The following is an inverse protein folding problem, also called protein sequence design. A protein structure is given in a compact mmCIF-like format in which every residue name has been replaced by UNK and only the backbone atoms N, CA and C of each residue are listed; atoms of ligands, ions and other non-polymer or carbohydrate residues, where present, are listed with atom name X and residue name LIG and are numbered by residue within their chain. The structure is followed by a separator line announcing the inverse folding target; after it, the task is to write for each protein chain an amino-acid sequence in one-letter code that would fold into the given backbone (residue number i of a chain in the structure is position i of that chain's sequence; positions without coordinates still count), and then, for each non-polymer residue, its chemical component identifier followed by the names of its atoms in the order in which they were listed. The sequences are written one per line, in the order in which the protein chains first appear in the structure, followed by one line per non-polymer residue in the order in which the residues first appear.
data_IF_823973333781
#
_entry.id   IF_823973333781
#
_cell.length_a   1.000
_cell.length_b   1.000
_cell.length_c   1.000
_cell.angle_alpha   90.00
_cell.angle_beta   90.00
_cell.angle_gamma   90.00
#
_symmetry.space_group_name_H-M   'P 1'
#
loop_
_entity.id
_entity.type
_entity.pdbx_description
1 polymer ?
#
# COMPACT_ATOMS: atom_id res chain seq x y z
N UNK A 1 40.47 -36.59 -22.89
CA UNK A 1 39.47 -35.13 -23.88
C UNK A 1 39.12 -34.43 -22.85
N UNK A 2 39.59 -33.30 -22.89
CA UNK A 2 39.21 -32.06 -22.38
C UNK A 2 37.77 -31.39 -23.37
N UNK A 3 36.76 -31.66 -22.80
CA UNK A 3 35.69 -30.53 -22.88
C UNK A 3 35.54 -29.16 -22.63
N UNK A 4 35.26 -28.43 -24.10
CA UNK A 4 35.74 -27.17 -24.12
C UNK A 4 34.72 -26.51 -23.26
N UNK A 5 35.25 -25.78 -22.27
CA UNK A 5 34.54 -24.42 -21.39
C UNK A 5 33.96 -23.82 -22.11
N UNK A 6 32.52 -23.47 -22.76
CA UNK A 6 32.08 -22.45 -23.41
C UNK A 6 32.58 -20.91 -23.20
N UNK A 7 32.16 -19.90 -23.70
CA UNK A 7 33.67 -18.92 -23.54
C UNK A 7 31.97 -17.92 -22.90
N UNK A 8 32.42 -16.83 -21.93
CA UNK A 8 31.23 -16.34 -21.36
C UNK A 8 29.92 -15.49 -22.14
N UNK A 9 30.58 -15.12 -23.26
CA UNK A 9 29.11 -15.00 -23.96
C UNK A 9 28.33 -15.76 -24.73
N UNK A 10 28.89 -17.01 -24.98
CA UNK A 10 28.03 -18.16 -25.21
C UNK A 10 26.87 -18.41 -23.55
N UNK A 11 27.53 -18.65 -22.56
CA UNK A 11 26.57 -18.69 -21.19
C UNK A 11 25.98 -17.45 -20.65
N UNK A 12 26.24 -16.35 -21.04
CA UNK A 12 25.07 -15.27 -21.18
C UNK A 12 24.44 -15.05 -22.00
N UNK A 13 24.27 -15.99 -23.34
CA UNK A 13 23.51 -15.95 -23.93
C UNK A 13 22.33 -17.08 -23.89
N UNK A 14 22.77 -18.16 -23.67
CA UNK A 14 22.23 -19.43 -22.68
C UNK A 14 21.47 -18.63 -21.54
N UNK A 15 21.92 -17.82 -21.00
CA UNK A 15 21.08 -17.62 -19.64
C UNK A 15 20.12 -16.52 -20.15
N UNK A 16 20.36 -15.87 -21.03
CA UNK A 16 19.26 -14.54 -21.64
C UNK A 16 17.95 -15.39 -21.82
N UNK A 17 17.95 -16.58 -22.73
CA UNK A 17 17.28 -17.79 -23.30
C UNK A 17 16.38 -18.01 -22.38
N UNK A 18 17.03 -18.49 -21.30
CA UNK A 18 16.59 -19.09 -19.79
C UNK A 18 15.73 -18.19 -19.30
N UNK A 19 15.87 -17.18 -19.24
CA UNK A 19 15.45 -16.08 -18.65
C UNK A 19 14.09 -15.79 -19.08
N UNK A 20 14.38 -15.81 -20.81
CA UNK A 20 12.90 -15.13 -21.57
C UNK A 20 11.86 -16.57 -21.32
N UNK A 21 12.21 -17.99 -21.86
CA UNK A 21 11.68 -18.92 -21.38
C UNK A 21 10.92 -19.33 -20.03
N UNK A 22 11.37 -18.54 -18.86
CA UNK A 22 10.71 -18.19 -17.92
C UNK A 22 9.93 -17.44 -17.58
N UNK A 23 10.16 -16.03 -18.20
CA UNK A 23 9.23 -15.11 -17.84
C UNK A 23 8.14 -15.62 -18.89
N UNK A 24 8.03 -16.08 -19.56
CA UNK A 24 6.88 -16.54 -20.75
C UNK A 24 5.97 -17.81 -19.86
N UNK A 25 7.21 -18.67 -18.70
CA UNK A 25 6.29 -19.52 -17.99
C UNK A 25 5.79 -18.89 -16.92
N UNK A 26 6.04 -18.37 -16.36
CA UNK A 26 5.19 -17.63 -15.38
C UNK A 26 3.73 -16.72 -15.98
N UNK A 27 4.42 -16.17 -16.77
CA UNK A 27 3.58 -15.26 -17.45
C UNK A 27 1.72 -16.46 -17.58
N UNK A 28 2.70 -17.57 -17.96
CA UNK A 28 1.45 -18.50 -18.35
C UNK A 28 0.61 -19.15 -16.95
N UNK A 29 1.59 -19.07 -16.08
CA UNK A 29 1.20 -19.80 -14.67
C UNK A 29 0.55 -19.09 -14.17
N UNK A 30 1.04 -17.55 -13.96
CA UNK A 30 0.13 -16.22 -13.29
C UNK A 30 -1.24 -16.55 -13.80
N UNK A 31 -0.96 -16.17 -15.00
CA UNK A 31 -2.27 -15.80 -15.53
C UNK A 31 -2.94 -16.66 -15.91
N UNK A 32 -2.96 -17.65 -15.62
CA UNK A 32 -3.34 -19.29 -15.93
C UNK A 32 -4.11 -19.34 -14.16
N UNK A 33 -3.12 -18.79 -13.04
CA UNK A 33 -3.72 -18.96 -11.75
C UNK A 33 -4.87 -17.69 -11.56
N UNK A 34 -4.61 -16.95 -12.12
CA UNK A 34 -5.25 -15.63 -11.78
C UNK A 34 -6.80 -15.91 -12.56
N UNK A 35 -7.07 -16.46 -13.60
CA UNK A 35 -8.44 -17.27 -14.21
C UNK A 35 -8.74 -18.27 -14.12
N UNK A 36 -8.12 -18.90 -13.10
CA UNK A 36 -8.98 -20.21 -12.58
C UNK A 36 -9.74 -19.50 -10.90
N UNK A 37 -8.87 -18.76 -10.37
CA UNK A 37 -9.21 -18.15 -8.88
C UNK A 37 -10.71 -16.93 -9.60
N UNK A 38 -10.19 -16.33 -10.45
CA UNK A 38 -11.48 -15.41 -10.85
C UNK A 38 -13.23 -16.37 -11.38
N UNK A 39 -13.18 -17.60 -11.85
CA UNK A 39 -13.65 -18.78 -11.96
C UNK A 39 -14.46 -18.94 -10.85
N UNK A 40 -13.86 -19.10 -9.95
CA UNK A 40 -14.80 -19.08 -8.56
C UNK A 40 -15.60 -18.11 -7.62
N UNK A 41 -16.44 -18.81 -7.55
CA UNK A 41 -17.46 -17.44 -7.21
C UNK A 41 -16.75 -16.63 -5.40
N UNK A 42 -17.22 -15.18 -5.92
CA UNK A 42 -16.75 -14.04 -4.59
C UNK A 42 -17.21 -15.26 -3.28
N UNK A 43 -18.57 -15.79 -3.21
CA UNK A 43 -18.51 -16.14 -1.67
C UNK A 43 -17.67 -17.69 -1.31
N UNK A 44 -16.99 -17.84 -1.80
CA UNK A 44 -16.15 -19.01 -1.58
C UNK A 44 -14.70 -19.16 -1.32
N UNK A 45 -14.73 -17.49 -0.32
CA UNK A 45 -13.42 -17.39 -0.24
C UNK A 45 -12.10 -18.10 0.26
N UNK A 46 -12.77 -19.27 1.11
CA UNK A 46 -11.82 -20.26 1.72
C UNK A 46 -11.36 -21.35 0.55
N UNK A 47 -12.31 -21.41 -0.38
CA UNK A 47 -11.93 -21.92 -1.79
C UNK A 47 -10.65 -21.48 -2.69
N UNK A 48 -10.93 -20.17 -2.88
CA UNK A 48 -10.29 -19.25 -4.01
C UNK A 48 -8.76 -19.18 -2.95
N UNK A 49 -8.41 -18.90 -1.66
CA UNK A 49 -7.50 -19.74 -1.17
C UNK A 49 -6.53 -20.79 -0.88
N UNK A 50 -7.54 -21.61 -0.72
CA UNK A 50 -7.23 -22.72 -0.83
C UNK A 50 -6.13 -23.48 -2.59
N UNK A 51 -7.02 -23.06 -3.24
CA UNK A 51 -6.73 -22.67 -4.27
C UNK A 51 -5.10 -21.78 -5.10
N UNK A 52 -4.96 -20.78 -4.63
CA UNK A 52 -4.35 -20.00 -4.06
C UNK A 52 -3.13 -20.97 -3.66
N UNK A 53 -2.96 -21.36 -2.68
CA UNK A 53 -2.21 -21.65 -1.65
C UNK A 53 -1.80 -23.56 -2.29
N UNK A 54 -2.67 -23.95 -2.70
CA UNK A 54 -2.09 -25.01 -3.80
C UNK A 54 -1.41 -24.75 -4.87
N UNK A 55 -1.60 -23.50 -5.45
CA UNK A 55 -0.92 -23.12 -7.11
C UNK A 55 0.57 -22.25 -6.26
N UNK A 56 0.63 -21.63 -5.49
CA UNK A 56 1.92 -21.91 -4.42
C UNK A 56 2.39 -22.34 -4.22
N UNK A 57 2.21 -23.81 -3.52
CA UNK A 57 2.88 -25.60 -3.15
C UNK A 57 3.25 -26.00 -4.55
N UNK A 58 2.37 -25.35 -5.74
CA UNK A 58 2.72 -26.61 -6.83
C UNK A 58 3.63 -25.99 -7.72
N UNK A 59 3.69 -24.23 -7.17
CA UNK A 59 4.74 -23.88 -7.88
C UNK A 59 6.01 -24.00 -7.55
N UNK A 60 6.26 -23.92 -5.71
CA UNK A 60 7.35 -24.19 -5.26
C UNK A 60 8.42 -25.41 -5.49
N UNK A 61 7.34 -26.59 -5.91
CA UNK A 61 7.42 -28.28 -5.69
C UNK A 61 8.21 -28.44 -7.04
N UNK A 62 7.38 -27.42 -8.44
CA UNK A 62 7.95 -27.85 -9.84
C UNK A 62 9.24 -26.64 -9.88
N UNK A 63 9.10 -25.54 -9.13
CA UNK A 63 10.66 -24.46 -9.60
C UNK A 63 11.61 -24.78 -8.34
N UNK A 64 11.09 -25.68 -7.51
CA UNK A 64 12.27 -26.06 -6.69
C UNK A 64 13.69 -27.01 -7.23
N UNK A 65 13.52 -27.72 -8.16
CA UNK A 65 13.91 -28.64 -8.94
C UNK A 65 15.18 -27.83 -9.89
N UNK A 66 14.19 -26.75 -10.68
CA UNK A 66 14.83 -25.62 -11.43
C UNK A 66 15.91 -25.17 -10.82
N UNK A 67 15.30 -24.61 -9.51
CA UNK A 67 16.39 -23.63 -8.69
C UNK A 67 17.41 -24.73 -8.14
N UNK A 68 17.95 -25.77 -8.02
CA UNK A 68 18.68 -26.46 -7.41
C UNK A 68 19.90 -27.15 -8.76
N UNK A 69 19.75 -26.45 -9.75
CA UNK A 69 20.31 -27.00 -10.70
C UNK A 69 21.23 -25.75 -11.08
N UNK A 70 20.86 -24.61 -10.77
CA UNK A 70 21.80 -23.21 -10.88
C UNK A 70 22.99 -23.45 -9.94
N UNK A 71 24.19 -23.18 -10.38
CA UNK A 71 25.55 -23.09 -9.82
C UNK A 71 25.35 -21.95 -8.58
N UNK A 72 26.22 -21.71 -7.53
CA UNK A 72 25.89 -20.49 -6.78
C UNK A 72 26.39 -19.37 -6.89
N UNK A 73 26.52 -19.12 -7.83
CA UNK A 73 26.59 -18.04 -8.39
C UNK A 73 25.74 -17.38 -9.25
N UNK A 74 24.99 -18.04 -10.35
CA UNK A 74 23.85 -18.52 -10.79
C UNK A 74 22.70 -17.92 -10.56
N UNK A 75 22.29 -18.66 -8.96
CA UNK A 75 21.63 -18.20 -8.28
C UNK A 75 21.09 -17.08 -7.45
N UNK A 76 22.30 -16.52 -7.37
CA UNK A 76 22.21 -15.19 -6.52
C UNK A 76 22.02 -14.24 -8.04
N UNK A 77 22.48 -14.05 -8.74
CA UNK A 77 22.48 -13.54 -10.02
C UNK A 77 20.60 -13.59 -10.61
N UNK A 78 20.25 -14.74 -10.29
CA UNK A 78 18.83 -15.20 -10.57
C UNK A 78 17.88 -14.62 -9.16
N UNK A 79 18.06 -14.46 -8.34
CA UNK A 79 17.55 -14.53 -7.21
C UNK A 79 17.27 -12.69 -7.20
N UNK A 80 18.47 -12.04 -7.25
CA UNK A 80 18.62 -10.51 -7.57
C UNK A 80 17.55 -9.81 -8.79
N UNK A 81 17.42 -10.66 -9.69
CA UNK A 81 16.59 -10.55 -11.25
C UNK A 81 15.53 -10.74 -11.02
N UNK A 82 14.89 -11.98 -9.91
CA UNK A 82 13.26 -12.54 -9.99
C UNK A 82 12.97 -11.29 -8.50
N UNK A 83 14.03 -10.85 -7.84
CA UNK A 83 13.71 -9.75 -6.83
C UNK A 83 13.29 -8.37 -7.83
N UNK A 84 14.10 -8.17 -8.41
CA UNK A 84 14.02 -6.65 -9.15
C UNK A 84 12.35 -6.80 -10.30
N UNK A 85 12.73 -8.24 -10.87
CA UNK A 85 11.00 -8.13 -11.44
C UNK A 85 10.12 -7.70 -10.56
N UNK A 86 10.03 -8.55 -9.61
CA UNK A 86 8.16 -8.73 -8.79
C UNK A 86 8.94 -6.86 -8.15
N UNK A 87 9.77 -6.52 -7.31
CA UNK A 87 10.02 -5.02 -7.58
C UNK A 87 9.53 -4.21 -8.73
N UNK A 88 9.49 -4.08 -10.15
CA UNK A 88 9.03 -3.45 -11.25
C UNK A 88 7.24 -4.06 -11.42
N UNK A 89 7.15 -5.64 -10.75
CA UNK A 89 5.84 -5.79 -11.00
C UNK A 89 4.67 -5.10 -9.92
N UNK A 90 5.05 -5.01 -8.85
CA UNK A 90 4.63 -4.07 -7.81
C UNK A 90 5.72 -2.94 -7.18
N UNK A 91 5.00 -1.63 -7.78
CA UNK A 91 5.30 -0.37 -7.45
C UNK A 91 5.15 0.02 -6.52
N UNK A 92 5.76 -1.00 -5.60
CA UNK A 92 5.78 -0.28 -3.76
C UNK A 92 6.96 0.39 -3.48
N UNK A 93 5.98 1.92 -3.64
CA UNK A 93 6.91 3.15 -3.30
C UNK A 93 6.61 2.90 -1.14
N UNK A 94 7.08 2.79 -0.93
CA UNK A 94 7.51 2.69 0.55
C UNK A 94 8.02 4.09 1.45
N UNK A 95 8.17 4.65 2.17
CA UNK A 95 8.37 5.47 3.42
C UNK A 95 8.71 4.86 4.25
N UNK A 96 9.52 4.77 5.18
CA UNK A 96 9.98 4.29 6.75
C UNK A 96 10.79 5.09 7.28
N UNK A 97 10.41 5.68 7.91
CA UNK A 97 11.53 6.41 8.74
C UNK A 97 12.47 6.33 9.90
N UNK A 98 13.46 6.45 9.66
CA UNK A 98 14.29 5.61 10.98
C UNK A 98 13.87 5.96 12.12
N UNK A 99 13.07 7.23 12.26
CA UNK A 99 12.25 7.68 13.77
C UNK A 99 11.30 8.33 12.82
N UNK A 100 10.02 7.49 14.12
CA UNK A 100 9.07 8.52 13.68
C UNK A 100 8.23 9.72 13.47
N UNK A 101 7.55 10.52 12.46
CA UNK A 101 7.28 11.64 13.03
C UNK A 101 5.70 11.76 13.94
N UNK A 102 6.54 12.63 14.86
CA UNK A 102 5.81 12.34 16.29
C UNK A 102 4.95 13.97 16.21
N UNK A 103 3.66 14.07 16.56
CA UNK A 103 2.81 15.18 16.77
C UNK A 103 3.16 15.87 18.42
N UNK A 104 3.72 17.30 17.96
CA UNK A 104 4.18 17.99 19.51
C UNK A 104 2.70 18.61 20.08
N UNK A 105 2.10 18.64 19.62
CA UNK A 105 0.68 19.36 19.83
C UNK A 105 0.13 18.91 21.46
N UNK A 106 -0.17 19.54 22.32
CA UNK A 106 -0.47 19.10 23.40
C UNK A 106 -1.82 19.59 23.74
N UNK A 107 -2.54 18.71 24.49
CA UNK A 107 -4.10 18.51 25.32
C UNK A 107 -4.45 17.50 24.17
N UNK A 108 -5.04 15.42 24.12
CA UNK A 108 -5.00 15.13 23.64
C UNK A 108 -6.56 14.99 23.15
N UNK A 109 -6.96 14.32 21.96
CA UNK A 109 -8.58 14.07 21.59
C UNK A 109 -8.09 12.65 21.74
N UNK A 110 -8.68 11.66 22.14
CA UNK A 110 -9.08 9.90 21.99
C UNK A 110 -10.18 10.05 20.67
N UNK A 111 -9.28 9.51 19.84
CA UNK A 111 -9.71 8.82 18.31
C UNK A 111 -11.48 8.35 18.70
N UNK A 112 -11.29 7.52 19.74
CA UNK A 112 -13.05 7.14 20.21
C UNK A 112 -13.60 8.21 20.68
N UNK A 113 -13.55 9.36 21.04
CA UNK A 113 -14.17 10.35 21.30
C UNK A 113 -14.69 11.26 19.80
N UNK A 114 -14.97 10.95 18.85
CA UNK A 114 -14.69 11.67 17.77
C UNK A 114 -16.86 11.78 17.42
N UNK A 115 -16.31 13.28 17.04
CA UNK A 115 -18.17 13.01 17.18
C UNK A 115 -19.14 12.26 15.87
N UNK A 116 -20.35 12.23 15.68
CA UNK A 116 -21.14 11.72 14.39
C UNK A 116 -20.48 12.57 13.22
N UNK A 117 -20.39 11.84 12.19
CA UNK A 117 -20.69 12.99 11.14
C UNK A 117 -21.28 11.94 9.56
N UNK A 118 -21.13 12.35 8.88
CA UNK A 118 -21.77 11.94 7.62
C UNK A 118 -20.87 10.81 7.18
N UNK A 119 -21.34 10.06 6.91
CA UNK A 119 -20.08 8.46 6.07
C UNK A 119 -20.03 8.81 4.45
N UNK A 120 -19.17 9.33 4.00
CA UNK A 120 -18.51 9.34 2.41
C UNK A 120 -17.86 8.50 2.12
N UNK A 121 -18.06 7.66 0.85
CA UNK A 121 -17.61 6.78 0.05
C UNK A 121 -16.44 7.87 -0.80
N UNK A 122 -15.31 7.82 -0.17
CA UNK A 122 -14.12 8.07 -1.27
C UNK A 122 -13.96 7.43 -2.19
N UNK A 123 -14.00 6.29 -2.57
CA UNK A 123 -13.66 5.76 -3.78
C UNK A 123 -15.16 6.22 -5.27
N UNK A 124 -16.08 6.48 -4.85
CA UNK A 124 -17.36 6.88 -5.63
C UNK A 124 -17.30 8.30 -5.48
N UNK A 125 -16.61 8.68 -4.92
CA UNK A 125 -16.81 10.87 -4.14
C UNK A 125 -18.15 11.08 -3.63
N UNK A 126 -18.90 10.37 -3.30
CA UNK A 126 -20.18 10.54 -2.30
C UNK A 126 -20.69 9.88 -1.17
N UNK A 127 -21.95 10.62 -0.66
CA UNK A 127 -22.36 10.28 0.32
C UNK A 127 -22.95 8.66 0.50
N UNK A 128 -22.85 8.35 1.63
CA UNK A 128 -22.93 6.36 1.54
C UNK A 128 -25.17 6.56 2.25
N UNK A 129 -25.79 6.42 1.32
CA UNK A 129 -27.05 5.73 1.96
C UNK A 129 -27.27 4.32 2.89
N UNK A 130 -27.65 4.62 3.72
CA UNK A 130 -27.93 3.20 4.32
C UNK A 130 -29.50 3.49 4.46
N UNK A 131 -29.97 2.11 4.12
CA UNK A 131 -31.86 2.19 3.86
C UNK A 131 -32.73 3.17 3.55
N UNK A 132 -32.16 4.11 2.74
CA UNK A 132 -32.74 5.52 2.38
C UNK A 132 -32.54 6.93 3.55
N UNK A 133 -31.61 6.57 4.03
CA UNK A 133 -31.11 8.13 4.62
C UNK A 133 -29.62 7.88 4.56
N UNK A 134 -29.12 9.16 5.38
CA UNK A 134 -27.58 9.16 5.09
C UNK A 134 -27.14 8.85 6.44
N UNK A 135 -26.30 7.64 5.73
CA UNK A 135 -25.13 6.56 6.67
C UNK A 135 -24.38 8.01 7.65
N UNK A 136 -24.02 7.01 8.96
CA UNK A 136 -23.14 8.19 9.51
C UNK A 136 -22.29 7.47 10.13
N UNK A 137 -20.74 8.19 10.86
CA UNK A 137 -19.87 7.33 11.53
C UNK A 137 -19.69 8.27 12.56
N UNK A 138 -18.51 7.35 13.73
CA UNK A 138 -18.85 8.45 15.11
C UNK A 138 -17.15 7.31 15.53
N UNK A 139 -16.74 8.08 16.69
CA UNK A 139 -15.60 7.71 17.53
C UNK A 139 -14.19 6.78 16.20
N UNK A 140 -13.71 6.00 16.30
CA UNK A 140 -12.68 5.80 15.15
C UNK A 140 -12.95 5.90 13.69
N UNK A 141 -14.03 5.32 13.07
CA UNK A 141 -14.45 5.39 11.96
C UNK A 141 -14.66 6.85 11.70
N UNK A 142 -14.80 8.21 11.95
CA UNK A 142 -14.91 9.14 11.91
C UNK A 142 -14.18 10.46 12.23
N UNK A 143 -12.99 9.65 12.80
CA UNK A 143 -11.75 9.93 12.93
C UNK A 143 -10.71 9.79 11.53
N UNK A 144 -10.70 8.23 11.20
CA UNK A 144 -10.15 7.28 10.04
C UNK A 144 -10.58 8.47 8.68
N UNK A 145 -12.20 8.44 8.75
CA UNK A 145 -12.94 9.41 8.09
C UNK A 145 -12.11 11.29 7.60
N UNK A 146 -11.79 11.85 8.94
CA UNK A 146 -11.64 13.07 8.99
C UNK A 146 -9.90 12.69 8.29
N UNK A 147 -8.83 11.77 8.56
CA UNK A 147 -8.13 11.79 7.88
C UNK A 147 -8.06 11.51 6.71
N UNK A 148 -8.64 10.70 5.89
CA UNK A 148 -8.82 10.70 4.65
C UNK A 148 -9.39 11.83 3.80
N UNK A 149 -10.54 12.54 4.36
CA UNK A 149 -10.65 13.13 4.33
C UNK A 149 -9.57 14.47 3.81
N UNK A 150 -9.15 15.02 4.82
CA UNK A 150 -8.22 16.15 4.70
C UNK A 150 -7.07 15.85 4.32
N UNK A 151 -6.66 14.02 4.14
CA UNK A 151 -5.44 14.18 2.60
C UNK A 151 -6.05 14.57 1.50
N UNK A 152 -7.02 13.80 0.92
CA UNK A 152 -7.92 14.11 -0.48
C UNK A 152 -8.83 15.48 -0.32
N UNK A 153 -8.19 16.67 0.45
CA UNK A 153 -9.05 17.78 -0.08
C UNK A 153 -8.10 18.68 -0.46
N UNK A 154 -8.47 19.76 -1.49
CA UNK A 154 -7.21 20.68 -2.44
C UNK A 154 -7.07 21.89 -1.09
N UNK A 155 -6.03 21.82 -0.63
CA UNK A 155 -6.00 23.18 0.17
C UNK A 155 -6.14 24.58 -1.07
N UNK A 156 -5.55 24.83 -1.57
CA UNK A 156 -5.61 25.49 -2.72
C UNK A 156 -6.88 26.14 -3.28
N UNK A 157 -8.18 25.50 -3.01
CA UNK A 157 -9.67 25.26 -3.20
C UNK A 157 -10.37 25.72 -1.17
N UNK A 158 -9.65 25.15 -0.35
CA UNK A 158 -10.82 25.30 0.65
C UNK A 158 -9.76 25.54 1.73
N UNK A 159 -8.74 26.16 1.84
CA UNK A 159 -7.27 26.76 2.72
C UNK A 159 -7.26 25.62 3.81
N UNK A 160 -7.43 24.26 3.61
CA UNK A 160 -7.21 23.26 4.26
C UNK A 160 -7.01 22.60 3.03
N UNK A 161 -6.31 21.17 3.64
CA UNK A 161 -6.30 19.54 3.05
C UNK A 161 -4.59 19.93 2.86
N UNK A 162 -4.06 18.08 2.12
CA UNK A 162 -3.02 17.99 1.46
C UNK A 162 -2.95 17.44 -0.17
N UNK A 163 -3.91 17.37 -0.56
CA UNK A 163 -3.89 16.66 -1.90
C UNK A 163 -3.09 17.24 -2.96
N UNK A 164 -2.32 18.67 -3.27
CA UNK A 164 -1.82 19.56 -4.18
C UNK A 164 -0.31 19.09 -3.47
N UNK A 165 -0.09 17.67 -2.79
CA UNK A 165 1.38 17.81 -2.44
C UNK A 165 1.75 16.28 -2.57
N UNK A 166 0.77 15.54 -2.81
CA UNK A 166 0.94 14.32 -2.87
C UNK A 166 0.36 13.54 -3.94
N UNK A 167 0.75 12.42 -3.99
CA UNK A 167 0.24 11.44 -5.43
C UNK A 167 0.77 11.56 -6.55
N UNK A 168 1.51 12.45 -6.80
CA UNK A 168 2.51 12.81 -7.87
C UNK A 168 3.86 12.07 -8.13
N UNK A 169 4.06 11.35 -7.22
CA UNK A 169 5.76 10.66 -6.94
C UNK A 169 5.63 9.65 -8.33
N UNK A 170 6.47 10.06 -9.64
CA UNK A 170 6.87 8.80 -10.23
C UNK A 170 8.09 8.03 -9.79
N UNK A 171 8.64 8.29 -8.60
CA UNK A 171 9.87 7.67 -8.24
C UNK A 171 9.98 7.37 -6.72
N UNK A 172 10.94 6.88 -6.28
CA UNK A 172 10.65 6.40 -4.76
C UNK A 172 11.19 7.79 -4.16
N UNK A 173 12.15 8.19 -4.79
CA UNK A 173 12.61 9.31 -3.72
C UNK A 173 11.78 10.84 -3.63
N UNK A 174 11.12 10.76 -4.76
CA UNK A 174 10.05 12.11 -4.62
C UNK A 174 8.69 11.29 -3.96
N UNK A 175 8.77 10.31 -3.89
CA UNK A 175 7.60 9.84 -2.46
C UNK A 175 8.61 9.73 -1.51
N UNK A 176 9.24 9.94 -1.51
CA UNK A 176 9.90 10.30 0.14
C UNK A 176 9.57 11.43 0.20
N UNK A 177 9.75 12.31 -0.45
CA UNK A 177 9.95 13.87 -0.28
C UNK A 177 7.67 13.96 0.22
N UNK A 178 7.11 13.62 -0.81
CA UNK A 178 5.77 13.86 -0.73
C UNK A 178 5.13 13.32 0.65
N UNK A 179 6.02 12.18 0.77
CA UNK A 179 5.54 10.84 2.04
C UNK A 179 5.78 11.95 3.52
N UNK A 180 7.42 12.76 3.86
CA UNK A 180 7.56 13.49 4.97
C UNK A 180 6.55 14.93 4.58
N UNK A 181 6.03 15.64 3.67
CA UNK A 181 5.42 16.82 3.93
C UNK A 181 3.71 16.24 4.22
N UNK A 182 3.41 14.81 3.79
CA UNK A 182 1.92 14.43 4.24
C UNK A 182 2.69 13.83 6.05
N UNK A 183 3.10 13.49 6.35
CA UNK A 183 3.16 12.93 7.61
C UNK A 183 3.52 14.54 8.47
N UNK A 184 4.19 14.98 7.69
CA UNK A 184 4.11 16.47 8.85
C UNK A 184 3.04 17.16 9.06
N UNK A 185 2.46 17.39 7.76
CA UNK A 185 0.96 17.84 7.77
C UNK A 185 -0.04 17.31 8.48
N UNK A 186 -0.41 15.93 8.66
CA UNK A 186 -1.18 15.31 9.28
C UNK A 186 -0.98 15.23 10.95
N UNK A 187 0.68 15.41 11.48
CA UNK A 187 0.41 15.76 12.68
C UNK A 187 0.50 16.75 13.18
N UNK A 188 0.66 18.01 12.39
CA UNK A 188 0.36 19.41 12.67
C UNK A 188 -0.62 19.55 12.49
N UNK A 189 -1.65 19.31 12.15
CA UNK A 189 -3.11 19.64 11.79
C UNK A 189 -4.09 20.55 13.25
N UNK A 190 -3.97 21.33 13.12
CA UNK A 190 -4.99 22.52 13.66
C UNK A 190 -5.52 23.44 13.35
N UNK A 191 -7.23 23.15 13.68
CA UNK A 191 -8.12 24.10 13.09
C UNK A 191 -8.70 25.23 14.13
N UNK A 192 -8.51 26.21 13.08
CA UNK A 192 -8.82 27.80 14.11
C UNK A 192 -9.66 27.88 15.14
N UNK A 193 -10.46 27.24 14.84
CA UNK A 193 -11.86 27.09 16.13
C UNK A 193 -11.35 25.80 16.85
N UNK A 194 -10.12 25.20 17.03
CA UNK A 194 -10.17 24.82 18.35
C UNK A 194 -9.77 24.94 19.56
N UNK A 195 -10.71 24.79 20.53
CA UNK A 195 -10.68 25.26 22.08
C UNK A 195 -10.52 24.67 23.10
N UNK A 196 -10.39 24.62 24.06
CA UNK A 196 -9.79 23.83 25.38
C UNK A 196 -10.98 23.13 25.64
N UNK A 197 -11.37 21.70 25.90
CA UNK A 197 -12.50 21.25 25.69
C UNK A 197 -13.58 20.88 24.72
N UNK A 198 -12.76 21.37 23.36
CA UNK A 198 -13.18 21.25 22.18
C UNK A 198 -12.55 21.28 20.97
N UNK A 199 -11.48 20.41 21.26
CA UNK A 199 -9.93 19.83 20.63
C UNK A 199 -10.33 20.13 19.14
N UNK A 200 -10.05 20.63 18.08
CA UNK A 200 -10.22 20.59 16.32
C UNK A 200 -9.09 20.38 16.09
N UNK A 201 -8.62 19.01 15.30
CA UNK A 201 -7.72 19.09 14.77
C UNK A 201 -7.48 17.88 14.69
N UNK A 202 -6.55 17.06 13.40
CA UNK A 202 -5.86 16.09 13.29
C UNK A 202 -4.53 15.68 14.33
N UNK A 203 -4.01 16.76 14.65
CA UNK A 203 -2.54 17.02 15.53
C UNK A 203 -2.88 16.40 17.17
N UNK A 204 -4.32 16.81 17.26
CA UNK A 204 -4.54 16.74 18.68
C UNK A 204 -4.77 14.73 19.08
N UNK A 205 -4.98 14.17 17.84
CA UNK A 205 -5.44 12.95 17.89
C UNK A 205 -4.04 11.87 17.31
N UNK A 206 -4.09 12.44 16.36
CA UNK A 206 -2.24 11.84 15.70
C UNK A 206 -1.06 11.77 16.52
N UNK A 207 -0.57 10.93 17.45
CA UNK A 207 0.82 11.02 18.43
C UNK A 207 1.65 10.76 17.24
N UNK A 208 1.80 9.67 16.30
CA UNK A 208 2.63 9.60 15.57
C UNK A 208 2.17 9.16 14.00
N UNK A 209 3.12 9.59 12.72
CA UNK A 209 3.19 8.70 11.60
C UNK A 209 4.43 7.65 11.46
N UNK A 210 4.51 6.36 11.58
CA UNK A 210 4.73 5.33 11.35
C UNK A 210 5.76 5.16 10.21
N UNK A 211 4.39 5.12 8.91
CA UNK A 211 5.09 5.06 7.72
C UNK A 211 3.81 5.13 6.67
N UNK A 212 4.10 5.31 5.28
CA UNK A 212 3.22 5.71 4.32
C UNK A 212 3.92 4.86 3.31
N UNK A 213 2.59 4.12 2.26
CA UNK A 213 3.18 3.54 1.45
C UNK A 213 2.14 3.24 -0.12
N UNK A 214 2.72 3.50 -1.31
CA UNK A 214 1.99 3.28 -1.97
C UNK A 214 1.85 2.02 -2.15
N UNK A 215 0.61 1.44 -2.88
CA UNK A 215 0.33 0.45 -3.09
C UNK A 215 -0.80 -0.01 -4.13
N UNK A 216 -0.73 -1.15 -4.82
CA UNK A 216 -2.05 -1.07 -5.85
C UNK A 216 -2.63 -2.42 -5.20
N UNK A 217 -4.24 -2.26 -4.44
CA UNK A 217 -4.96 -3.69 -4.67
C UNK A 217 -6.20 -3.61 -5.70
N UNK A 218 -6.23 -4.75 -6.24
CA UNK A 218 -7.25 -5.45 -6.79
C UNK A 218 -7.46 -4.12 -7.90
N UNK A 219 -6.06 -3.67 -8.69
CA UNK A 219 -5.97 -2.97 -9.70
C UNK A 219 -6.19 -1.13 -9.47
N UNK A 220 -6.40 -0.90 -8.32
CA UNK A 220 -6.47 0.56 -7.83
C UNK A 220 -5.83 0.92 -6.90
N UNK A 221 -5.01 1.85 -7.13
CA UNK A 221 -3.87 2.66 -6.71
C UNK A 221 -4.60 3.14 -5.16
N UNK A 222 -3.53 2.99 -3.71
CA UNK A 222 -3.94 3.13 -2.45
C UNK A 222 -2.69 3.94 -1.69
N UNK A 223 -2.68 5.06 -1.15
CA UNK A 223 -2.00 5.31 0.00
C UNK A 223 -2.56 4.50 1.58
N UNK A 224 -1.50 3.71 2.09
CA UNK A 224 -2.03 3.13 3.51
C UNK A 224 -0.69 4.14 4.53
N UNK A 225 -1.30 4.50 5.37
CA UNK A 225 -0.87 5.53 6.57
C UNK A 225 -1.11 4.96 7.33
N UNK A 226 0.21 4.45 7.93
CA UNK A 226 0.58 4.01 9.28
C UNK A 226 0.74 4.93 10.33
N UNK A 227 -0.13 5.01 11.39
CA UNK A 227 -0.08 5.85 12.49
C UNK A 227 -0.58 5.29 13.88
N UNK A 228 -0.08 5.43 14.85
CA UNK A 228 -0.77 5.67 16.27
C UNK A 228 -1.02 6.97 16.37
N UNK A 229 -2.58 6.59 17.34
CA UNK A 229 -3.55 7.66 17.98
C UNK A 229 -3.69 7.46 19.10
N UNK A 230 -4.18 8.76 19.62
CA UNK A 230 -4.59 8.41 20.91
C UNK A 230 -5.61 8.21 21.61
N UNK A 231 -6.10 7.33 22.18
CA UNK A 231 -6.97 6.24 23.17
C UNK A 231 -7.31 4.81 22.34
N UNK A 232 -6.15 4.46 21.21
CA UNK A 232 -6.03 3.65 20.40
C UNK A 232 -4.48 2.86 20.95
N UNK A 233 -5.16 1.38 21.29
CA UNK A 233 -3.95 0.94 21.51
C UNK A 233 -2.43 -0.05 20.78
N UNK A 234 -3.56 -0.22 19.42
CA UNK A 234 -2.70 -0.26 18.21
C UNK A 234 -2.31 0.34 17.37
N UNK A 235 -1.44 0.24 16.26
CA UNK A 235 -0.72 1.05 14.79
C UNK A 235 -2.06 1.01 14.25
N UNK A 236 -2.66 1.99 14.04
CA UNK A 236 -3.87 2.10 12.82
C UNK A 236 -3.06 2.39 11.31
N UNK A 237 -4.08 1.33 10.39
CA UNK A 237 -3.33 1.67 9.15
C UNK A 237 -4.73 2.05 8.43
N UNK A 238 -4.30 3.25 7.71
CA UNK A 238 -5.34 4.08 7.35
C UNK A 238 -5.46 3.74 5.63
N UNK A 239 -6.32 3.50 4.80
CA UNK A 239 -6.40 3.53 3.45
C UNK A 239 -6.89 4.09 2.62
N UNK A 240 -6.28 5.57 2.04
CA UNK A 240 -6.60 6.56 1.27
C UNK A 240 -6.33 6.35 -0.01
N UNK A 241 -7.67 6.27 -0.54
CA UNK A 241 -7.67 5.81 -2.13
C UNK A 241 -7.33 7.08 -3.11
N UNK A 242 -6.39 6.80 -4.17
CA UNK A 242 -6.14 7.66 -5.28
C UNK A 242 -7.34 8.15 -5.42
N UNK A 243 -7.50 9.85 -5.81
CA UNK A 243 -8.52 10.44 -6.46
C UNK A 243 -8.10 9.89 -8.13
N UNK A 244 -9.22 9.73 -8.59
CA UNK A 244 -9.50 9.04 -10.07
C UNK A 244 -10.02 10.21 -10.96
N UNK A 245 -10.50 11.41 -10.15
CA UNK A 245 -11.19 12.65 -11.03
C UNK A 245 -10.44 14.20 -10.98
#
# INVERSE_FOLDING_TARGET
MTIPRPSIQEALFSFKAQISSLQEWLLLFFGGLSATIELIPNRALDQRLSVAALGLLFFYRTFQPFCRNFMSEERELWRVGVLQQLNRMVKIMKWLPATPVVSTIQERLSANDYLRDMKFDFEKGDLVLENGDFGTVKGIDAFIQKVVKFTLTEKDKFSYGLMNKIFQASNQDEFVAEAIDLANGLVSQVLSDSKPGSLNGLGHTIEAIESIEKTTLNGKDFLLISLRASGVDHVLVIRVPYPWW
#
